data_IF_250688059523
#
_entry.id   IF_250688059523
#
_cell.length_a   1.000
_cell.length_b   1.000
_cell.length_c   1.000
_cell.angle_alpha   90.00
_cell.angle_beta   90.00
_cell.angle_gamma   90.00
#
_symmetry.space_group_name_H-M   'P 1'
#
loop_
_entity.id
_entity.type
_entity.pdbx_description
1 polymer ?
#
# COMPACT_ATOMS: atom_id res chain seq x y z
N UNK A 1 -8.96 -19.55 10.93
CA UNK A 1 -8.33 -18.13 11.40
C UNK A 1 -8.94 -16.47 10.48
N UNK A 2 -9.79 -15.62 10.83
CA UNK A 2 -10.02 -14.14 9.93
C UNK A 2 -8.80 -13.67 9.22
N UNK A 3 -8.34 -13.50 8.32
CA UNK A 3 -7.13 -12.54 7.84
C UNK A 3 -7.73 -11.14 7.51
N UNK A 4 -7.28 -10.03 8.51
CA UNK A 4 -7.41 -8.71 8.09
C UNK A 4 -7.15 -8.25 6.71
N UNK A 5 -8.32 -7.94 6.15
CA UNK A 5 -8.24 -7.24 5.31
C UNK A 5 -8.94 -6.38 5.35
N UNK A 6 -7.88 -4.89 5.31
CA UNK A 6 -8.51 -3.98 5.41
C UNK A 6 -9.10 -3.27 3.94
N UNK A 7 -10.24 -2.49 3.99
CA UNK A 7 -11.02 -1.38 3.02
C UNK A 7 -9.92 -0.81 1.78
N UNK A 8 -10.17 -0.54 0.59
CA UNK A 8 -9.58 -0.38 0.13
C UNK A 8 -8.79 1.23 0.68
N UNK A 9 -9.48 2.01 0.79
CA UNK A 9 -9.37 3.32 1.13
C UNK A 9 -8.40 3.17 2.05
N UNK A 10 -8.49 2.33 3.07
CA UNK A 10 -7.21 2.12 4.28
C UNK A 10 -6.13 1.67 3.50
N UNK A 11 -5.90 0.67 2.42
CA UNK A 11 -4.53 0.30 2.18
C UNK A 11 -3.44 1.45 1.44
N UNK A 12 -2.55 1.82 2.33
CA UNK A 12 -1.14 2.71 2.27
C UNK A 12 -0.22 1.55 1.60
N UNK A 13 0.06 2.43 0.44
CA UNK A 13 1.55 2.15 -0.10
C UNK A 13 2.46 3.00 -0.17
N UNK A 14 3.68 2.40 -0.18
CA UNK A 14 4.85 3.20 -0.23
C UNK A 14 5.68 2.82 -1.23
N UNK A 15 6.16 4.19 -1.53
CA UNK A 15 7.22 3.92 -3.05
C UNK A 15 8.06 3.30 -2.45
N UNK A 16 9.19 2.53 -3.29
CA UNK A 16 10.46 1.98 -3.24
C UNK A 16 11.12 2.64 -3.86
N UNK A 17 11.73 3.64 -4.38
CA UNK A 17 11.66 4.65 -4.87
C UNK A 17 12.08 6.19 -4.61
N UNK A 18 11.17 6.84 -4.07
CA UNK A 18 10.87 8.19 -3.72
C UNK A 18 10.10 7.96 -2.15
N UNK A 19 10.16 6.49 -1.67
CA UNK A 19 9.67 7.11 -0.36
C UNK A 19 7.87 7.43 0.22
N UNK A 20 7.30 7.94 -0.71
CA UNK A 20 5.93 8.38 -0.56
C UNK A 20 4.81 7.89 -0.16
N UNK A 21 4.21 7.50 0.80
CA UNK A 21 3.19 7.35 1.36
C UNK A 21 1.65 7.65 0.88
N UNK A 22 0.89 6.38 -0.21
CA UNK A 22 -0.46 7.41 -0.44
C UNK A 22 -1.31 5.92 -0.55
N UNK A 23 -2.79 6.32 -0.67
CA UNK A 23 -3.63 5.25 -0.49
C UNK A 23 -3.55 5.11 -2.08
N UNK A 24 -4.19 3.47 -2.13
CA UNK A 24 -4.18 2.82 -3.10
C UNK A 24 -4.74 3.39 -4.50
N UNK A 25 -5.82 4.17 -4.07
CA UNK A 25 -6.53 4.80 -5.34
C UNK A 25 -5.83 5.53 -6.03
N UNK A 26 -4.62 6.40 -5.17
CA UNK A 26 -3.87 7.85 -5.59
C UNK A 26 -2.75 6.81 -6.75
N UNK A 27 -2.57 5.69 -6.39
CA UNK A 27 -1.74 4.74 -7.09
C UNK A 27 -1.99 3.69 -8.74
N UNK A 28 -3.52 4.14 -8.22
CA UNK A 28 -4.19 3.91 -9.61
C UNK A 28 -4.40 4.69 -10.60
N UNK A 29 -3.92 5.04 -11.66
CA UNK A 29 -4.56 6.13 -12.31
C UNK A 29 -5.53 5.14 -13.03
N UNK A 30 -7.16 6.06 -13.23
CA UNK A 30 -8.13 4.92 -13.64
C UNK A 30 -8.53 5.15 -15.22
N UNK A 31 -7.73 6.25 -16.14
CA UNK A 31 -7.41 6.47 -17.08
C UNK A 31 -7.32 5.38 -17.84
N UNK A 32 -5.71 4.64 -17.21
CA UNK A 32 -5.42 3.76 -17.93
C UNK A 32 -4.71 2.83 -17.17
N UNK A 33 -4.93 2.56 -16.12
CA UNK A 33 -5.46 1.52 -15.70
C UNK A 33 -3.87 0.58 -14.84
N UNK A 34 -3.01 1.74 -15.16
CA UNK A 34 -1.81 1.67 -14.83
C UNK A 34 -0.88 2.07 -13.24
N UNK A 35 -0.68 0.71 -12.61
CA UNK A 35 -0.28 1.12 -11.00
C UNK A 35 1.06 1.84 -11.62
N UNK A 36 1.25 3.17 -10.69
CA UNK A 36 2.55 4.52 -10.84
C UNK A 36 2.28 5.05 -9.30
N UNK A 37 3.15 5.56 -9.29
CA UNK A 37 3.89 6.35 -8.07
C UNK A 37 3.34 8.04 -8.80
N UNK A 38 2.37 8.59 -7.81
CA UNK A 38 1.87 9.70 -8.66
C UNK A 38 2.80 11.07 -8.27
N UNK A 39 4.32 11.01 -7.54
CA UNK A 39 5.21 12.28 -7.59
C UNK A 39 6.41 11.31 -8.74
N UNK A 40 6.64 9.95 -8.74
CA UNK A 40 8.06 9.70 -9.29
C UNK A 40 7.46 9.34 -10.68
N UNK A 41 6.62 8.77 -10.81
CA UNK A 41 5.99 7.49 -12.15
C UNK A 41 6.98 5.96 -11.51
N UNK A 42 7.06 5.76 -10.94
CA UNK A 42 7.63 4.82 -10.52
C UNK A 42 6.83 3.77 -10.39
N UNK A 43 6.71 2.11 -10.91
CA UNK A 43 5.70 1.15 -10.57
C UNK A 43 5.67 0.23 -9.53
N UNK A 44 6.41 0.17 -8.67
CA UNK A 44 6.41 -0.72 -7.62
C UNK A 44 6.37 0.18 -6.07
N UNK A 45 5.47 -0.29 -5.39
CA UNK A 45 5.33 0.01 -4.24
C UNK A 45 5.11 -1.19 -3.35
N UNK A 46 5.65 -1.05 -1.66
CA UNK A 46 5.73 -1.44 -0.74
C UNK A 46 4.26 -1.14 0.11
N UNK A 47 3.21 -2.53 0.57
CA UNK A 47 1.62 -2.24 1.37
C UNK A 47 2.49 -1.82 3.00
N UNK A 48 2.16 -1.21 3.23
CA UNK A 48 2.43 -0.63 4.84
C UNK A 48 2.06 -1.46 5.78
N UNK A 49 2.14 -2.01 6.65
CA UNK A 49 1.70 -2.76 7.37
C UNK A 49 0.54 -2.17 8.89
N UNK A 50 -0.70 -2.92 8.46
CA UNK A 50 -1.77 -2.27 8.97
C UNK A 50 -1.67 -2.18 10.34
N UNK A 51 -2.08 -1.19 11.45
CA UNK A 51 -1.73 -1.41 12.89
C UNK A 51 -2.40 -2.07 13.68
N UNK A 52 -3.06 -2.96 12.84
CA UNK A 52 -3.47 -4.46 13.48
C UNK A 52 -2.50 -5.06 14.26
N UNK A 53 -3.03 -5.03 15.77
CA UNK A 53 -1.85 -5.62 16.51
C UNK A 53 -2.13 -7.38 16.16
N UNK A 54 -0.72 -7.88 16.03
CA UNK A 54 -0.26 -9.14 15.28
C UNK A 54 0.47 -9.68 16.99
N UNK A 55 -0.18 -10.70 17.62
CA UNK A 55 0.65 -11.59 18.30
C UNK A 55 1.89 -12.41 17.95
N UNK A 56 2.88 -12.08 18.42
CA UNK A 56 3.91 -12.65 17.75
C UNK A 56 4.68 -13.81 18.92
N UNK A 57 4.47 -15.21 18.90
CA UNK A 57 5.58 -15.88 19.91
C UNK A 57 6.93 -15.11 20.33
N UNK A 58 7.27 -14.98 21.21
CA UNK A 58 9.09 -15.93 21.53
C UNK A 58 9.25 -17.04 21.34
N UNK A 59 10.41 -17.33 21.30
CA UNK A 59 11.07 -17.67 20.79
C UNK A 59 11.26 -18.54 22.48
#
# INVERSE_FOLDING_TARGET
MKKYRPAAEAMVYECVRCGVRSRADRWSYPETGVWKCPECGYKCARKVRPPVVKRVKTL
#
